data_IF_498598516205
#
_entry.id   IF_498598516205
#
_cell.length_a   1.000
_cell.length_b   1.000
_cell.length_c   1.000
_cell.angle_alpha   90.00
_cell.angle_beta   90.00
_cell.angle_gamma   90.00
#
_symmetry.space_group_name_H-M   'P 1'
#
loop_
_entity.id
_entity.type
_entity.pdbx_description
1 polymer ?
#
# COMPACT_ATOMS: atom_id res chain seq x y z
N UNK A 1 6.67 40.20 18.40
CA UNK A 1 7.14 39.24 17.26
C UNK A 1 8.18 38.35 17.72
N UNK A 2 7.73 36.90 17.45
CA UNK A 2 8.03 35.82 18.08
C UNK A 2 8.17 34.75 16.85
N UNK A 3 8.80 34.53 15.80
CA UNK A 3 7.88 33.72 14.82
C UNK A 3 8.94 32.63 15.46
N UNK A 4 8.10 31.44 16.06
CA UNK A 4 9.37 30.14 16.16
C UNK A 4 9.77 29.89 15.55
N UNK A 5 11.36 29.10 15.52
CA UNK A 5 11.78 28.53 14.55
C UNK A 5 11.06 27.24 14.34
N UNK A 6 10.27 26.00 14.74
CA UNK A 6 9.09 25.54 14.44
C UNK A 6 8.35 25.78 12.95
N UNK A 7 8.31 26.85 12.52
CA UNK A 7 7.16 27.77 11.47
C UNK A 7 8.28 27.67 10.18
N UNK A 8 9.61 28.13 10.57
CA UNK A 8 10.81 28.31 9.71
C UNK A 8 10.94 26.78 8.74
N UNK A 9 11.01 25.55 9.98
CA UNK A 9 11.43 24.69 9.75
C UNK A 9 10.51 23.53 8.57
N UNK A 10 9.31 24.36 9.13
CA UNK A 10 8.20 23.81 8.26
C UNK A 10 8.32 23.91 7.30
N UNK A 11 8.09 25.08 7.10
CA UNK A 11 8.54 26.01 5.86
C UNK A 11 9.82 25.77 4.47
N UNK A 12 10.46 25.22 5.17
CA UNK A 12 11.68 24.95 4.39
C UNK A 12 11.78 23.24 4.36
N UNK A 13 11.26 22.49 4.90
CA UNK A 13 10.88 21.19 4.73
C UNK A 13 9.69 21.19 2.97
N UNK A 14 8.31 21.98 3.37
CA UNK A 14 7.81 21.90 2.45
C UNK A 14 8.50 23.03 1.10
N UNK A 15 9.32 23.62 1.30
CA UNK A 15 9.97 24.37 0.30
C UNK A 15 11.13 23.20 -0.87
N UNK A 16 11.62 22.16 -0.03
CA UNK A 16 12.51 21.53 -0.30
C UNK A 16 11.40 19.98 -0.91
N UNK A 17 10.65 20.01 -0.55
CA UNK A 17 9.46 19.15 -1.10
C UNK A 17 8.49 19.69 -2.63
N UNK A 18 8.89 20.60 -2.45
CA UNK A 18 8.44 21.33 -3.80
C UNK A 18 9.41 21.45 -5.13
N UNK A 19 10.48 21.69 -4.19
CA UNK A 19 11.65 21.74 -5.72
C UNK A 19 11.59 20.24 -6.12
N UNK A 20 11.36 19.07 -5.23
CA UNK A 20 12.01 17.92 -5.60
C UNK A 20 10.62 17.56 -6.61
N UNK A 21 9.02 17.66 -6.18
CA UNK A 21 8.51 17.67 -6.90
C UNK A 21 8.29 18.36 -8.46
N UNK A 22 8.44 19.42 -8.61
CA UNK A 22 9.09 20.03 -9.49
C UNK A 22 10.06 19.65 -10.38
N UNK A 23 10.62 18.99 -9.50
CA UNK A 23 11.91 18.08 -10.38
C UNK A 23 10.96 16.50 -11.21
N UNK A 24 10.11 16.68 -9.97
CA UNK A 24 9.34 15.02 -11.00
C UNK A 24 8.23 15.62 -11.91
N UNK A 25 8.12 16.66 -12.06
CA UNK A 25 7.16 16.91 -13.68
C UNK A 25 7.97 17.19 -15.05
N UNK A 26 9.10 17.35 -14.88
CA UNK A 26 9.87 17.91 -15.96
C UNK A 26 10.11 16.37 -16.82
N UNK A 27 9.33 16.07 -17.95
CA UNK A 27 9.44 14.76 -18.66
C UNK A 27 9.40 13.22 -18.10
N UNK A 28 8.13 13.10 -18.21
CA UNK A 28 8.45 11.56 -18.08
C UNK A 28 7.58 10.49 -18.85
N UNK A 29 8.58 9.70 -19.12
CA UNK A 29 8.51 8.61 -19.89
C UNK A 29 9.04 7.37 -19.60
N UNK A 30 7.79 6.68 -19.08
CA UNK A 30 8.34 5.43 -18.87
C UNK A 30 7.24 4.00 -19.36
N UNK A 31 7.67 2.77 -20.24
CA UNK A 31 7.27 2.30 -21.11
C UNK A 31 8.44 0.80 -20.90
N UNK A 32 8.84 0.34 -19.95
CA UNK A 32 10.04 -0.77 -19.89
C UNK A 32 9.35 -1.91 -19.07
N UNK A 33 8.75 -3.07 -19.27
CA UNK A 33 8.09 -4.72 -18.55
C UNK A 33 9.76 -5.04 -17.99
N UNK A 34 9.67 -5.51 -16.83
CA UNK A 34 10.08 -7.08 -16.24
C UNK A 34 9.71 -8.34 -16.30
N UNK A 35 10.63 -9.19 -16.32
CA UNK A 35 10.12 -10.35 -16.43
C UNK A 35 8.18 -11.24 -15.96
N UNK A 36 7.72 -11.07 -16.24
CA UNK A 36 6.28 -11.53 -16.06
C UNK A 36 6.28 -12.81 -15.80
N UNK A 37 6.82 -13.88 -15.16
CA UNK A 37 6.77 -15.21 -14.96
C UNK A 37 5.21 -15.67 -14.10
N UNK A 38 5.45 -15.07 -13.00
CA UNK A 38 4.50 -14.88 -11.74
C UNK A 38 2.62 -14.56 -12.58
N UNK A 39 2.34 -13.48 -13.18
CA UNK A 39 1.63 -13.23 -14.01
C UNK A 39 1.04 -13.99 -15.06
N UNK A 40 2.44 -14.39 -15.69
CA UNK A 40 1.65 -15.81 -16.54
C UNK A 40 0.73 -16.70 -16.18
N UNK A 41 1.23 -17.13 -14.47
CA UNK A 41 0.36 -18.11 -14.41
C UNK A 41 -0.72 -17.89 -13.16
N UNK A 42 -1.29 -17.01 -12.89
CA UNK A 42 -2.44 -16.39 -12.25
C UNK A 42 -3.58 -16.54 -12.86
N UNK A 43 -4.48 -16.80 -12.14
CA UNK A 43 -5.78 -16.82 -12.48
C UNK A 43 -6.59 -15.61 -12.87
N UNK A 44 -7.06 -15.45 -14.10
CA UNK A 44 -8.29 -14.18 -14.22
C UNK A 44 -9.21 -14.66 -13.73
N UNK A 45 -10.77 -13.12 -13.37
CA UNK A 45 -11.75 -13.93 -13.57
C UNK A 45 -11.62 -13.18 -11.91
N UNK A 46 -13.02 -12.90 -11.66
CA UNK A 46 -13.66 -12.67 -10.05
C UNK A 46 -14.66 -13.33 -9.66
N UNK A 47 -14.25 -14.60 -9.20
CA UNK A 47 -14.91 -15.31 -8.26
C UNK A 47 -14.89 -15.68 -6.75
N UNK A 48 -15.57 -16.56 -6.27
CA UNK A 48 -15.67 -16.81 -4.79
C UNK A 48 -13.97 -17.97 -4.38
N UNK A 49 -13.99 -18.54 -5.72
CA UNK A 49 -12.69 -19.13 -5.08
C UNK A 49 -11.30 -18.54 -5.49
N UNK A 50 -11.09 -17.42 -6.12
CA UNK A 50 -10.58 -16.43 -6.19
C UNK A 50 -10.19 -15.75 -4.87
N UNK A 51 -11.44 -15.47 -3.97
CA UNK A 51 -11.17 -14.64 -3.19
C UNK A 51 -10.83 -15.82 -2.26
N UNK A 52 -11.12 -17.13 -2.03
CA UNK A 52 -10.60 -18.03 -0.87
C UNK A 52 -9.34 -18.35 -1.45
N UNK A 53 -8.98 -18.26 -2.43
CA UNK A 53 -7.35 -18.08 -2.55
C UNK A 53 -6.40 -17.34 -2.61
N UNK A 54 -6.61 -16.47 -2.55
CA UNK A 54 -6.09 -14.92 -1.85
C UNK A 54 -5.89 -15.33 -0.08
N UNK A 55 -7.18 -15.34 0.17
CA UNK A 55 -7.37 -15.52 1.81
C UNK A 55 -6.46 -16.92 2.27
N UNK A 56 -6.55 -17.73 1.77
CA UNK A 56 -5.32 -19.35 2.26
C UNK A 56 -4.26 -18.74 1.58
N UNK A 57 -3.54 -17.95 0.91
CA UNK A 57 -2.17 -18.20 0.03
C UNK A 57 -1.84 -16.69 1.08
N UNK A 58 -2.71 -16.11 2.08
CA UNK A 58 -2.01 -15.10 3.10
C UNK A 58 -1.96 -15.27 4.14
N UNK A 59 -2.60 -16.07 4.52
CA UNK A 59 -2.82 -17.16 5.48
C UNK A 59 -3.90 -16.69 6.39
N UNK A 60 -4.90 -16.05 6.40
CA UNK A 60 -5.84 -15.36 7.00
C UNK A 60 -6.73 -15.53 7.97
N UNK A 61 -7.01 -14.78 9.48
CA UNK A 61 -8.31 -15.72 9.97
C UNK A 61 -9.58 -15.35 9.20
N UNK A 62 -10.24 -16.47 9.96
CA UNK A 62 -11.80 -16.97 9.15
C UNK A 62 -12.55 -15.73 9.17
N UNK A 63 -12.56 -14.76 9.96
CA UNK A 63 -13.51 -13.54 10.24
C UNK A 63 -13.19 -12.71 8.47
N UNK A 64 -11.85 -12.55 8.50
CA UNK A 64 -11.26 -12.08 7.51
C UNK A 64 -12.07 -12.63 6.00
N UNK A 65 -11.78 -13.96 5.28
CA UNK A 65 -12.24 -14.42 4.73
C UNK A 65 -13.97 -14.43 4.88
N UNK A 66 -14.83 -14.29 5.72
CA UNK A 66 -15.78 -13.93 5.69
C UNK A 66 -16.27 -12.34 5.23
N UNK A 67 -16.02 -11.94 5.72
CA UNK A 67 -16.01 -10.30 5.20
C UNK A 67 -15.36 -10.28 3.70
N UNK A 68 -14.51 -10.69 3.25
CA UNK A 68 -13.99 -10.87 1.71
C UNK A 68 -15.23 -10.91 0.82
N UNK A 69 -15.61 -12.42 1.27
CA UNK A 69 -16.84 -13.64 0.46
C UNK A 69 -18.61 -11.95 0.30
N UNK A 70 -18.46 -11.77 1.88
CA UNK A 70 -19.43 -11.05 1.95
C UNK A 70 -19.16 -9.30 1.30
N UNK A 71 -18.17 -9.36 0.85
CA UNK A 71 -17.87 -7.85 -0.04
C UNK A 71 -17.64 -8.11 -1.59
N UNK A 72 -17.75 -9.57 -1.76
CA UNK A 72 -18.09 -10.26 -3.01
C UNK A 72 -19.36 -10.08 -3.45
N UNK A 73 -19.93 -10.41 -2.75
CA UNK A 73 -21.65 -10.55 -3.01
C UNK A 73 -22.03 -9.07 -3.41
N UNK A 74 -21.47 -7.98 -2.65
CA UNK A 74 -21.92 -7.06 -1.96
C UNK A 74 -21.66 -6.10 -3.89
N UNK A 75 -20.46 -6.61 -4.20
CA UNK A 75 -19.90 -6.26 -5.14
C UNK A 75 -20.84 -6.55 -6.60
N UNK A 76 -21.24 -7.56 -6.51
CA UNK A 76 -22.51 -8.60 -7.84
C UNK A 76 -23.44 -7.74 -8.02
N UNK A 77 -24.21 -7.46 -6.85
CA UNK A 77 -25.48 -6.87 -6.38
C UNK A 77 -25.11 -5.56 -7.17
N UNK A 78 -24.03 -5.11 -7.04
CA UNK A 78 -24.43 -3.53 -7.20
C UNK A 78 -23.78 -3.18 -8.49
N UNK A 79 -24.89 -2.23 -9.59
CA UNK A 79 -24.87 -1.77 -10.88
C UNK A 79 -23.35 -1.06 -10.79
N UNK A 80 -22.73 -0.42 -11.97
CA UNK A 80 -21.69 0.21 -12.04
C UNK A 80 -22.67 1.51 -12.23
N UNK A 81 -21.50 2.32 -11.44
CA UNK A 81 -21.87 3.76 -11.55
C UNK A 81 -22.35 4.15 -12.77
N UNK A 82 -23.65 5.53 -12.67
CA UNK A 82 -23.97 5.78 -14.23
C UNK A 82 -23.41 7.56 -13.94
N UNK A 83 -22.35 8.01 -12.99
CA UNK A 83 -21.78 9.13 -13.27
C UNK A 83 -20.45 8.90 -13.42
N UNK A 84 -19.94 9.76 -13.24
CA UNK A 84 -18.76 10.53 -13.89
C UNK A 84 -17.76 9.86 -15.14
N UNK A 85 -16.75 9.14 -15.36
CA UNK A 85 -16.17 8.44 -16.67
C UNK A 85 -17.39 7.13 -17.20
N UNK A 86 -17.41 7.18 -18.13
CA UNK A 86 -17.50 5.60 -18.85
C UNK A 86 -16.84 4.85 -18.29
N UNK A 87 -17.39 3.90 -17.58
CA UNK A 87 -16.51 2.71 -17.00
C UNK A 87 -17.32 1.60 -17.57
N UNK A 88 -18.09 1.16 -18.68
CA UNK A 88 -19.02 -0.04 -19.44
C UNK A 88 -17.42 -0.77 -20.16
N UNK A 89 -16.50 -0.26 -20.64
CA UNK A 89 -14.85 -1.04 -20.99
C UNK A 89 -14.41 -2.04 -20.29
N UNK A 90 -14.52 -1.93 -18.68
CA UNK A 90 -14.28 -2.95 -17.57
C UNK A 90 -14.78 -4.10 -17.57
N UNK A 91 -13.97 -4.99 -17.88
CA UNK A 91 -14.28 -6.44 -17.79
C UNK A 91 -13.73 -6.80 -16.77
N UNK A 92 -14.65 -7.34 -15.13
CA UNK A 92 -13.99 -7.57 -14.34
C UNK A 92 -13.13 -8.66 -14.60
N UNK A 93 -13.46 -9.76 -15.83
CA UNK A 93 -12.78 -11.27 -16.15
C UNK A 93 -11.35 -11.29 -16.36
N UNK A 94 -11.35 -10.18 -17.13
CA UNK A 94 -10.29 -9.86 -17.63
C UNK A 94 -8.85 -9.56 -16.81
N UNK A 95 -8.93 -9.29 -15.71
CA UNK A 95 -7.78 -8.78 -14.88
C UNK A 95 -7.27 -9.76 -13.51
N UNK A 96 -6.19 -10.23 -13.60
CA UNK A 96 -5.37 -10.86 -12.68
C UNK A 96 -5.99 -10.05 -11.31
N UNK A 97 -6.84 -10.59 -10.13
CA UNK A 97 -6.63 -10.15 -8.68
C UNK A 97 -5.57 -10.69 -7.88
N UNK A 98 -4.79 -11.45 -7.74
CA UNK A 98 -3.37 -11.61 -6.58
C UNK A 98 -2.80 -12.78 -7.66
N UNK A 99 -1.48 -11.86 -7.87
CA UNK A 99 -0.12 -12.59 -8.28
C UNK A 99 1.00 -12.80 -6.94
N UNK A 100 1.54 -13.66 -6.86
CA UNK A 100 2.37 -14.08 -5.91
C UNK A 100 3.97 -14.36 -6.70
N UNK A 101 4.71 -13.08 -6.55
CA UNK A 101 5.63 -12.54 -7.29
C UNK A 101 7.04 -13.67 -6.60
N UNK A 102 7.10 -13.60 -4.92
CA UNK A 102 7.67 -14.15 -4.13
C UNK A 102 7.39 -15.06 -3.02
N UNK A 103 8.33 -15.97 -2.61
CA UNK A 103 7.58 -16.44 -1.44
C UNK A 103 8.33 -16.21 -0.47
N UNK A 104 8.79 -14.98 -0.32
CA UNK A 104 9.35 -14.29 1.01
C UNK A 104 9.81 -12.65 0.75
N UNK A 105 9.63 -11.60 1.84
CA UNK A 105 9.41 -10.66 1.68
C UNK A 105 11.37 -10.56 2.16
N UNK A 106 11.36 -9.55 1.23
CA UNK A 106 13.18 -9.34 1.82
C UNK A 106 13.26 -8.59 3.02
N UNK A 107 14.23 -9.27 4.12
CA UNK A 107 14.79 -8.61 5.33
C UNK A 107 15.36 -7.33 5.15
N UNK A 108 16.32 -6.98 3.97
CA UNK A 108 17.03 -5.85 3.87
C UNK A 108 17.22 -5.77 2.64
N UNK A 109 17.75 -4.30 2.30
CA UNK A 109 17.94 -4.07 1.21
C UNK A 109 18.81 -4.65 0.21
N UNK A 110 19.85 -5.53 0.63
CA UNK A 110 20.45 -6.12 -0.25
C UNK A 110 19.68 -7.67 -0.39
N UNK A 111 19.18 -7.90 0.15
CA UNK A 111 17.67 -9.11 -0.21
C UNK A 111 17.48 -8.95 -0.83
N UNK A 112 16.87 -7.61 -1.90
CA UNK A 112 15.99 -7.45 -2.64
C UNK A 112 16.61 -8.10 -3.89
N UNK A 113 15.78 -8.39 -5.00
CA UNK A 113 15.99 -8.70 -6.17
C UNK A 113 16.65 -7.64 -6.91
N UNK A 114 17.66 -7.67 -7.85
CA UNK A 114 18.32 -6.70 -8.68
C UNK A 114 17.22 -6.08 -9.93
N UNK A 115 16.18 -6.60 -10.03
CA UNK A 115 15.35 -5.74 -11.08
C UNK A 115 14.76 -4.84 -10.11
N UNK A 116 14.31 -5.06 -8.58
CA UNK A 116 13.72 -4.33 -7.95
C UNK A 116 14.66 -3.19 -7.76
N UNK A 117 16.05 -3.72 -7.07
CA UNK A 117 16.99 -2.27 -7.00
C UNK A 117 17.47 -1.55 -7.79
N UNK A 118 17.68 -2.18 -9.36
CA UNK A 118 17.54 -1.63 -10.58
C UNK A 118 16.39 -0.13 -10.99
N UNK A 119 15.62 -0.76 -10.26
CA UNK A 119 14.16 0.49 -10.77
C UNK A 119 14.38 1.18 -9.70
N UNK A 120 14.71 1.15 -8.56
CA UNK A 120 14.88 2.02 -7.25
C UNK A 120 16.07 3.23 -7.49
N UNK A 121 17.35 2.42 -8.19
CA UNK A 121 17.96 3.44 -8.50
C UNK A 121 18.12 4.11 -9.78
N UNK A 122 16.78 3.94 -10.60
CA UNK A 122 16.50 4.32 -11.98
C UNK A 122 15.49 5.36 -11.36
N UNK A 123 14.27 5.54 -10.79
CA UNK A 123 13.55 6.27 -10.60
C UNK A 123 14.00 7.76 -9.55
N UNK A 124 15.56 7.34 -9.51
CA UNK A 124 16.10 8.57 -9.05
C UNK A 124 15.74 9.71 -7.77
N UNK A 125 15.57 8.46 -6.91
CA UNK A 125 15.74 8.08 -5.72
C UNK A 125 16.89 8.68 -4.82
N UNK A 126 16.90 9.82 -4.33
CA UNK A 126 18.62 10.46 -4.09
C UNK A 126 19.35 9.76 -3.45
N UNK A 127 20.39 9.28 -3.42
CA UNK A 127 21.32 8.46 -2.62
C UNK A 127 21.57 8.90 -1.14
N UNK A 128 20.86 10.43 -0.75
CA UNK A 128 20.65 10.57 0.90
C UNK A 128 19.01 10.27 0.92
N UNK A 129 18.02 10.21 -0.09
CA UNK A 129 16.95 9.28 0.73
C UNK A 129 17.19 7.52 0.55
N UNK A 130 18.02 7.21 -0.21
CA UNK A 130 18.47 6.15 -0.28
C UNK A 130 18.93 5.58 1.32
N UNK A 131 19.61 6.45 2.48
CA UNK A 131 19.95 6.63 3.40
C UNK A 131 18.97 6.83 4.21
N UNK A 132 18.27 7.80 3.99
CA UNK A 132 16.52 7.96 5.17
C UNK A 132 15.31 6.51 4.45
N UNK A 133 15.61 5.69 3.69
CA UNK A 133 14.62 4.75 3.50
C UNK A 133 14.62 3.58 4.55
N UNK A 134 15.70 3.86 5.25
CA UNK A 134 15.55 3.64 6.64
C UNK A 134 15.00 3.84 7.82
N UNK A 135 14.19 5.05 7.53
CA UNK A 135 13.50 5.88 8.49
C UNK A 135 12.43 5.48 8.62
N UNK A 136 11.48 3.95 8.03
CA UNK A 136 10.07 3.92 7.73
C UNK A 136 9.70 4.16 6.26
N UNK A 137 9.96 2.77 5.75
CA UNK A 137 9.49 3.15 4.12
C UNK A 137 9.14 1.27 3.70
N UNK A 138 7.78 1.69 3.66
CA UNK A 138 7.32 -0.04 3.08
C UNK A 138 7.10 0.05 1.62
N UNK A 139 8.24 -0.53 0.82
CA UNK A 139 7.76 -0.85 -0.33
C UNK A 139 6.64 -2.13 -1.13
N UNK A 140 5.76 -1.90 -1.62
CA UNK A 140 4.82 -2.89 -2.70
C UNK A 140 5.43 -2.73 -3.99
N UNK A 141 6.01 -4.49 -4.14
CA UNK A 141 6.04 -4.38 -5.63
C UNK A 141 4.94 -5.63 -5.69
N UNK A 142 4.07 -5.16 -7.08
CA UNK A 142 2.70 -6.33 -7.07
C UNK A 142 1.81 -6.58 -5.59
N UNK A 143 1.50 -7.31 -5.63
CA UNK A 143 0.31 -7.66 -4.90
C UNK A 143 1.03 -7.96 -3.27
N UNK A 144 2.40 -7.84 -3.02
CA UNK A 144 3.25 -8.10 -1.65
C UNK A 144 4.19 -7.23 -1.65
N UNK A 145 4.32 -6.40 0.23
CA UNK A 145 5.58 -6.03 0.13
C UNK A 145 6.27 -6.84 0.30
N UNK A 146 7.63 -5.88 -0.12
CA UNK A 146 8.97 -6.48 -0.41
C UNK A 146 10.00 -6.22 0.20
N UNK A 147 9.82 -4.97 1.14
CA UNK A 147 10.57 -4.46 1.73
C UNK A 147 9.94 -3.64 2.74
N UNK A 148 9.96 -3.93 4.20
CA UNK A 148 9.27 -3.41 5.13
C UNK A 148 10.33 -3.01 6.45
N UNK A 149 11.40 -1.85 6.73
CA UNK A 149 11.96 -1.41 7.86
C UNK A 149 11.53 -0.04 8.27
N UNK A 150 10.90 -0.05 9.58
CA UNK A 150 10.77 0.36 10.83
C UNK A 150 12.00 1.14 11.32
N UNK A 151 12.09 2.04 11.73
CA UNK A 151 13.29 2.65 13.18
C UNK A 151 13.06 1.67 14.28
N UNK A 152 14.14 1.09 14.80
CA UNK A 152 14.01 1.04 16.12
C UNK A 152 13.66 2.26 17.19
N UNK A 153 13.91 3.47 17.12
CA UNK A 153 13.47 4.37 17.92
C UNK A 153 11.81 4.56 17.66
N UNK A 154 11.31 4.40 16.84
CA UNK A 154 10.15 4.31 16.72
C UNK A 154 8.93 2.84 17.19
N UNK A 155 9.94 2.01 17.09
CA UNK A 155 9.28 0.54 17.57
C UNK A 155 9.10 0.62 19.01
N UNK A 156 10.05 1.19 19.41
CA UNK A 156 10.50 1.36 21.00
C UNK A 156 9.15 3.05 21.59
N UNK A 157 8.63 3.50 20.94
CA UNK A 157 7.71 4.31 20.92
C UNK A 157 6.04 3.62 20.86
N UNK A 158 6.54 2.43 20.62
CA UNK A 158 4.90 1.99 20.12
C UNK A 158 3.99 1.88 18.92
N UNK A 159 4.93 2.98 18.30
CA UNK A 159 4.47 3.01 16.80
C UNK A 159 4.53 2.03 15.74
N UNK A 160 3.43 1.12 15.04
CA UNK A 160 3.18 0.57 14.09
C UNK A 160 3.42 0.53 12.97
N UNK A 161 4.27 0.23 11.98
CA UNK A 161 4.62 0.45 10.13
C UNK A 161 4.54 -0.98 9.90
N UNK A 162 3.30 -1.19 9.26
CA UNK A 162 3.46 -2.35 8.77
C UNK A 162 3.22 -3.03 7.25
N UNK A 163 2.74 -3.55 6.63
CA UNK A 163 2.14 -3.73 5.36
C UNK A 163 0.62 -4.63 5.85
N UNK A 164 -0.08 -4.16 5.36
CA UNK A 164 -1.81 -4.49 6.15
C UNK A 164 -1.88 -6.42 6.08
N UNK A 165 -0.97 -6.92 5.47
CA UNK A 165 -0.86 -8.61 5.70
C UNK A 165 -0.47 -8.95 6.86
N UNK A 166 0.56 -8.75 7.19
CA UNK A 166 1.76 -8.84 8.40
C UNK A 166 1.00 -7.89 9.66
N UNK A 167 0.31 -6.70 9.32
CA UNK A 167 -0.79 -6.33 10.68
C UNK A 167 -1.60 -7.06 11.13
N UNK A 168 -2.66 -7.76 10.35
CA UNK A 168 -3.48 -8.93 10.33
C UNK A 168 -3.33 -9.83 10.91
N UNK A 169 -1.38 -10.62 10.85
CA UNK A 169 -1.49 -11.04 11.82
C UNK A 169 -0.36 -11.00 12.75
N UNK A 170 0.26 -9.70 13.16
CA UNK A 170 0.74 -9.40 14.41
C UNK A 170 0.02 -8.52 15.45
N UNK A 171 -0.92 -8.20 14.84
CA UNK A 171 -1.82 -7.04 15.39
C UNK A 171 -3.45 -7.38 15.04
N UNK A 172 -3.88 -8.50 14.81
CA UNK A 172 -5.17 -8.83 14.33
C UNK A 172 -6.67 -8.15 15.42
N UNK A 173 -6.31 -7.59 16.66
CA UNK A 173 -7.22 -6.66 17.48
C UNK A 173 -7.33 -5.07 16.81
N UNK A 174 -6.59 -4.78 16.64
CA UNK A 174 -6.84 -3.51 16.04
C UNK A 174 -6.75 -3.59 14.38
N UNK A 175 -6.75 -4.44 13.76
CA UNK A 175 -6.92 -4.37 12.52
C UNK A 175 -8.72 -4.84 12.17
N UNK A 176 -9.02 -5.94 12.93
CA UNK A 176 -10.34 -6.12 13.65
C UNK A 176 -11.36 -5.29 13.88
N UNK A 177 -10.61 -4.16 15.10
CA UNK A 177 -11.64 -2.87 15.41
C UNK A 177 -11.71 -2.07 14.02
N UNK A 178 -10.63 -1.67 13.64
CA UNK A 178 -10.76 -0.86 12.50
C UNK A 178 -11.55 -1.09 11.56
N UNK A 179 -10.59 -2.43 11.10
CA UNK A 179 -11.12 -2.53 9.17
C UNK A 179 -12.59 -2.16 8.85
N UNK A 180 -12.40 -1.31 7.56
CA UNK A 180 -13.80 -0.89 7.45
C UNK A 180 -15.12 -0.76 8.16
N UNK A 181 -14.43 0.50 9.16
CA UNK A 181 -15.17 1.22 10.18
C UNK A 181 -15.81 2.80 9.57
N UNK A 182 -14.07 3.46 8.39
CA UNK A 182 -14.72 4.65 7.85
C UNK A 182 -15.37 4.04 6.11
N UNK A 183 -14.36 2.84 5.54
CA UNK A 183 -14.97 3.14 4.34
C UNK A 183 -15.51 1.32 4.79
N UNK A 184 -16.36 0.87 5.09
CA UNK A 184 -17.45 0.07 4.58
C UNK A 184 -17.26 -1.10 3.68
N UNK A 185 -17.32 -2.07 3.27
CA UNK A 185 -17.18 -2.75 2.04
C UNK A 185 -18.49 -2.68 1.79
N UNK A 186 -19.67 -2.05 2.54
CA UNK A 186 -20.99 -1.48 1.59
C UNK A 186 -21.03 0.12 0.96
N UNK A 187 -20.19 0.78 1.07
CA UNK A 187 -20.02 1.85 0.70
C UNK A 187 -19.83 2.34 -0.72
N UNK A 188 -19.43 1.41 -1.76
CA UNK A 188 -19.61 1.34 -2.90
C UNK A 188 -19.00 0.32 -3.65
N UNK A 189 -19.50 0.42 -5.04
CA UNK A 189 -18.92 -0.82 -5.67
C UNK A 189 -17.74 -1.23 -5.82
N UNK A 190 -16.96 -0.20 -6.38
CA UNK A 190 -15.12 -0.48 -6.01
C UNK A 190 -14.64 -0.94 -4.49
N UNK A 191 -15.34 -0.18 -3.60
CA UNK A 191 -15.25 -0.56 -1.74
C UNK A 191 -15.36 -1.87 -1.84
N UNK A 192 -16.36 -2.51 -2.36
CA UNK A 192 -17.26 -4.01 -2.05
C UNK A 192 -15.56 -4.51 -3.18
N UNK A 193 -15.55 -4.39 -4.51
CA UNK A 193 -14.45 -5.08 -4.72
C UNK A 193 -12.68 -5.02 -4.08
N UNK A 194 -12.43 -3.89 -3.37
CA UNK A 194 -11.12 -3.42 -2.86
C UNK A 194 -11.33 -4.64 -1.78
N UNK A 195 -12.32 -4.35 -1.10
CA UNK A 195 -12.28 -5.16 -0.03
C UNK A 195 -12.37 -6.71 0.09
N UNK A 196 -13.26 -7.22 -1.39
CA UNK A 196 -13.08 -8.54 -1.64
C UNK A 196 -11.41 -9.30 -2.10
N UNK A 197 -10.80 -7.90 -2.66
CA UNK A 197 -9.69 -8.58 -3.16
C UNK A 197 -8.48 -8.06 -2.59
N UNK A 198 -8.38 -7.15 -2.04
CA UNK A 198 -7.02 -6.30 -1.19
C UNK A 198 -5.86 -7.15 -1.05
N UNK A 199 -4.82 -6.87 -1.93
CA UNK A 199 -3.70 -7.03 -1.38
C UNK A 199 -2.37 -5.99 -1.68
N UNK A 200 -1.67 -6.35 -0.35
CA UNK A 200 -0.97 -5.10 0.42
C UNK A 200 -1.50 -4.21 0.65
N UNK A 201 -0.91 -2.99 0.64
CA UNK A 201 -1.39 -1.49 1.22
C UNK A 201 -0.41 -1.26 2.53
N UNK A 202 -0.47 -0.17 3.33
CA UNK A 202 0.19 0.14 4.55
C UNK A 202 -0.72 -0.01 6.17
N UNK A 203 -0.60 -0.27 6.72
CA UNK A 203 -0.92 -0.34 8.17
C UNK A 203 0.03 0.81 9.29
N UNK A 204 -0.83 1.41 9.94
CA UNK A 204 0.06 2.67 10.73
C UNK A 204 -0.80 2.47 11.63
N UNK A 205 0.16 2.39 12.87
CA UNK A 205 -0.57 2.89 14.21
C UNK A 205 0.26 3.77 15.39
N UNK A 206 -0.13 4.63 15.47
CA UNK A 206 0.72 5.75 16.97
C UNK A 206 -0.22 5.81 17.85
N UNK A 207 0.48 5.30 19.32
CA UNK A 207 -0.04 5.48 20.11
C UNK A 207 -0.58 6.94 20.74
N UNK A 208 -1.39 6.56 21.71
CA UNK A 208 -1.19 8.38 22.22
C UNK A 208 -0.09 9.31 22.68
N UNK A 209 -0.70 10.27 22.61
CA UNK A 209 0.75 11.01 22.73
C UNK A 209 2.02 11.34 22.12
N UNK A 210 2.16 10.19 21.36
CA UNK A 210 3.34 9.62 20.65
C UNK A 210 3.58 10.94 18.88
N UNK A 211 4.47 11.48 18.77
CA UNK A 211 4.54 12.59 17.80
C UNK A 211 6.00 11.99 16.64
N UNK A 212 5.36 11.33 15.69
CA UNK A 212 6.55 10.61 14.47
C UNK A 212 6.85 11.90 13.57
N UNK A 213 8.05 12.43 14.22
CA UNK A 213 8.30 13.79 13.56
C UNK A 213 9.49 13.28 12.03
N UNK A 214 9.65 12.27 11.58
CA UNK A 214 9.95 11.93 9.91
C UNK A 214 8.55 11.69 9.69
N UNK A 215 8.60 11.98 7.89
CA UNK A 215 7.80 11.29 7.75
C UNK A 215 7.83 9.94 7.42
N UNK A 216 6.62 8.89 7.17
CA UNK A 216 6.34 7.64 6.55
C UNK A 216 6.00 7.18 5.54
N UNK A 217 6.73 6.88 4.35
CA UNK A 217 6.46 6.38 2.94
C UNK A 217 6.17 5.33 3.03
N UNK A 218 4.95 4.69 1.75
CA UNK A 218 4.76 3.52 1.18
C UNK A 218 5.13 3.96 -0.39
N UNK A 219 5.58 3.43 -1.23
CA UNK A 219 5.74 3.08 -2.40
C UNK A 219 5.26 2.10 -2.89
N UNK A 220 4.15 1.70 -3.80
CA UNK A 220 3.94 0.90 -4.54
C UNK A 220 4.21 1.04 -6.00
N UNK A 221 4.65 -0.59 -6.78
CA UNK A 221 5.03 -0.59 -7.60
C UNK A 221 4.43 -1.42 -9.33
N UNK A 222 3.75 -1.53 -9.97
CA UNK A 222 3.53 -2.64 -11.28
C UNK A 222 4.30 -3.28 -11.71
N UNK A 223 4.54 -4.28 -12.04
CA UNK A 223 5.56 -4.64 -13.37
C UNK A 223 4.51 -5.78 -14.02
N UNK A 224 3.21 -6.24 -13.59
CA UNK A 224 2.27 -7.20 -13.90
C UNK A 224 1.21 -6.56 -15.53
N UNK A 225 1.60 -6.88 -16.66
CA UNK A 225 -0.12 -6.36 -17.29
C UNK A 225 -1.39 -7.45 -17.16
N UNK A 226 -1.68 -6.57 -17.19
CA UNK A 226 -3.65 -6.58 -16.41
C UNK A 226 -3.50 -7.08 -15.29
N UNK A 227 -2.76 -6.40 -14.11
CA UNK A 227 -2.83 -6.44 -12.67
C UNK A 227 -4.00 -5.49 -12.50
N UNK A 228 -4.72 -5.57 -11.45
CA UNK A 228 -5.32 -4.62 -10.82
C UNK A 228 -5.06 -4.42 -9.23
N UNK A 229 -4.30 -3.27 -9.30
CA UNK A 229 -4.27 -2.94 -7.91
C UNK A 229 -4.86 -2.57 -6.94
N UNK A 230 -5.21 -3.46 -5.69
CA UNK A 230 -5.99 -3.52 -4.78
C UNK A 230 -5.80 -3.30 -3.01
N UNK A 231 -4.93 -1.87 -3.24
CA UNK A 231 -4.08 -1.77 -1.90
C UNK A 231 -5.35 -1.56 -0.95
N UNK A 232 -4.71 -1.63 0.55
CA UNK A 232 -5.51 -0.92 1.25
C UNK A 232 -4.85 -0.73 2.86
N UNK A 233 -4.81 0.95 2.87
CA UNK A 233 -4.07 2.05 3.43
C UNK A 233 -4.87 1.83 5.22
N UNK A 234 -4.23 2.06 5.97
CA UNK A 234 -5.16 1.74 7.84
C UNK A 234 -4.45 2.76 8.64
N UNK A 235 -4.75 3.59 8.60
CA UNK A 235 -4.07 4.61 10.08
C UNK A 235 -4.80 4.81 10.96
N UNK A 236 -4.10 4.86 12.24
CA UNK A 236 -4.94 4.93 13.35
C UNK A 236 -3.87 5.69 14.29
N UNK A 237 -4.15 6.87 14.16
CA UNK A 237 -3.34 7.78 14.77
C UNK A 237 -4.69 8.13 16.53
N UNK A 238 -3.61 7.64 17.67
CA UNK A 238 -4.57 7.89 18.76
C UNK A 238 -4.54 9.11 19.39
N UNK A 239 -5.19 9.46 20.49
CA UNK A 239 -5.29 10.43 21.14
C UNK A 239 -4.05 11.53 21.21
N UNK A 240 -3.72 12.73 20.84
CA UNK A 240 -2.13 13.66 20.72
C UNK A 240 -1.68 13.03 20.07
N UNK A 241 -1.83 12.34 19.13
CA UNK A 241 -0.37 11.67 18.08
C UNK A 241 -0.31 12.62 16.96
N UNK A 242 0.83 12.31 16.54
CA UNK A 242 1.05 12.90 15.32
C UNK A 242 1.67 11.78 14.02
N UNK A 243 1.28 12.13 13.25
CA UNK A 243 2.15 10.66 12.00
C UNK A 243 2.34 11.89 10.57
N UNK A 244 2.69 12.10 9.69
CA UNK A 244 3.09 12.40 8.29
C UNK A 244 3.19 11.65 7.65
N UNK A 245 2.20 11.02 6.73
CA UNK A 245 2.12 9.90 6.00
C UNK A 245 2.29 10.48 4.57
N UNK A 246 3.04 9.58 3.76
CA UNK A 246 2.94 9.88 1.95
C UNK A 246 3.03 8.43 1.55
N UNK A 247 2.28 8.60 0.44
CA UNK A 247 1.39 7.24 -0.42
C UNK A 247 2.13 7.76 -1.95
N UNK A 248 2.91 6.98 -2.51
CA UNK A 248 3.17 7.21 -3.86
C UNK A 248 2.91 6.22 -4.35
N UNK A 249 2.34 6.08 -5.78
CA UNK A 249 2.13 5.21 -6.93
C UNK A 249 2.88 5.24 -8.01
N UNK A 250 3.57 3.92 -8.76
CA UNK A 250 4.10 4.36 -10.14
C UNK A 250 3.46 3.31 -10.24
N UNK A 251 2.52 2.89 -11.67
CA UNK A 251 2.16 2.19 -12.67
C UNK A 251 2.37 1.88 -14.02
#
# INVERSE_FOLDING_TARGET
MTQTRHEAAVAEAISEQKETIEALGQKYNYGWHDSDEAGRRARRGLDEDVVRHISAAKGEPEWMLKRRLKALRLFERRPMPTWGPDLSFIDFDEYKYFVRTTDKPASSWEDLPEDIKNTYDRLGIPEAEKARLVAGVAAQYESEVVYNQIRDDLEQQGVVFLDTDSALKRHPELVREHFGTVVPAGDNKFASLNTAVWSGGSFIYVPKGVRVDIPLQAYFRINTESMGQFERTLIIADEGSYVHYVEGCTA
#
